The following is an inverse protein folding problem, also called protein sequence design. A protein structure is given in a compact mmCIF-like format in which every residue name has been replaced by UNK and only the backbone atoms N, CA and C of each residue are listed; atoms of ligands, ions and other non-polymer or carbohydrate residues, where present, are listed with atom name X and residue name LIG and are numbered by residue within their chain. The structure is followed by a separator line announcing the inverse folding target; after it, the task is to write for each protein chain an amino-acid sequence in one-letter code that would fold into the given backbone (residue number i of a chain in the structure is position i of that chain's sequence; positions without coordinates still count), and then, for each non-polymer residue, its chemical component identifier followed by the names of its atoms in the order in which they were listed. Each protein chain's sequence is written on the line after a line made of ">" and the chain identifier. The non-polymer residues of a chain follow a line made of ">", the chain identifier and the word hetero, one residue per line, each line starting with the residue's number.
data_IF_987405881111
#
_entry.id   IF_987405881111
#
_cell.length_a   1.000
_cell.length_b   1.000
_cell.length_c   1.000
_cell.angle_alpha   90.00
_cell.angle_beta   90.00
_cell.angle_gamma   90.00
#
_symmetry.space_group_name_H-M   'P 1'
#
loop_
_entity.id
_entity.type
_entity.pdbx_description
1 polymer ?
#
# COMPACT_ATOMS: atom_id res chain seq x y z
N UNK A 1 0.07 -13.24 -16.49
CA UNK A 1 1.31 -14.71 -16.79
C UNK A 1 2.27 -14.03 -17.11
N UNK A 2 3.30 -14.70 -16.73
CA UNK A 2 4.81 -13.92 -17.18
C UNK A 2 5.85 -15.32 -17.92
N UNK A 3 6.33 -15.22 -19.21
CA UNK A 3 7.08 -16.35 -19.91
C UNK A 3 5.99 -16.42 -21.35
N UNK A 4 7.25 -17.08 -22.21
CA UNK A 4 6.47 -17.87 -23.37
C UNK A 4 6.56 -19.49 -23.44
N UNK A 5 5.72 -19.50 -24.23
CA UNK A 5 5.55 -20.94 -23.95
C UNK A 5 5.41 -21.94 -23.07
N UNK A 6 6.29 -23.26 -23.04
CA UNK A 6 6.52 -23.66 -21.78
C UNK A 6 7.03 -23.62 -20.87
N UNK A 7 7.33 -22.82 -20.34
CA UNK A 7 7.94 -21.29 -19.22
C UNK A 7 7.09 -20.78 -18.69
N UNK A 8 5.88 -20.53 -19.33
CA UNK A 8 4.33 -19.33 -18.43
C UNK A 8 4.33 -19.70 -17.42
N UNK A 9 3.82 -18.88 -16.39
CA UNK A 9 3.97 -19.10 -15.36
C UNK A 9 2.70 -18.34 -14.92
N UNK A 10 1.43 -18.74 -14.34
CA UNK A 10 0.54 -18.22 -13.88
C UNK A 10 0.32 -17.47 -12.25
N UNK A 11 0.90 -16.46 -12.58
CA UNK A 11 1.07 -15.67 -10.95
C UNK A 11 -0.07 -15.25 -9.88
N UNK A 12 -1.30 -15.23 -11.25
CA UNK A 12 -2.31 -15.59 -10.50
C UNK A 12 -3.45 -16.25 -11.32
N UNK A 13 -4.49 -17.16 -10.78
CA UNK A 13 -5.39 -17.70 -11.29
C UNK A 13 -6.92 -18.31 -11.04
N UNK A 14 -7.74 -16.86 -11.64
CA UNK A 14 -8.64 -16.79 -11.23
C UNK A 14 -9.28 -16.36 -9.92
N UNK A 15 -8.39 -15.45 -9.57
CA UNK A 15 -8.96 -14.28 -7.80
C UNK A 15 -10.10 -13.81 -8.21
N UNK A 16 -10.78 -13.81 -7.35
CA UNK A 16 -11.95 -13.01 -7.47
C UNK A 16 -11.84 -12.86 -5.58
N UNK A 17 -12.22 -11.45 -5.53
CA UNK A 17 -12.17 -10.63 -3.79
C UNK A 17 -12.46 -9.34 -4.18
N UNK A 18 -13.25 -8.63 -3.37
CA UNK A 18 -14.10 -7.61 -3.30
C UNK A 18 -13.47 -6.88 -2.04
N UNK A 19 -12.93 -5.78 -2.12
CA UNK A 19 -12.58 -4.78 -0.61
C UNK A 19 -13.43 -3.59 -0.89
N UNK A 20 -13.89 -3.43 0.43
CA UNK A 20 -14.50 -2.39 0.79
C UNK A 20 -14.13 -1.49 1.55
N UNK A 21 -14.78 -0.21 0.99
CA UNK A 21 -14.10 1.36 0.89
C UNK A 21 -13.95 1.67 2.59
N UNK A 22 -12.54 2.27 2.76
CA UNK A 22 -12.18 3.00 3.61
C UNK A 22 -12.06 1.77 4.73
N UNK A 23 -11.72 0.42 4.52
CA UNK A 23 -11.56 -0.42 5.39
C UNK A 23 -9.85 -1.16 5.02
N UNK A 24 -9.41 -1.82 5.86
CA UNK A 24 -7.86 -2.42 5.86
C UNK A 24 -7.85 -4.15 5.90
N UNK A 25 -7.04 -4.12 4.96
CA UNK A 25 -7.07 -5.29 4.31
C UNK A 25 -5.46 -5.90 4.34
N UNK A 26 -5.31 -7.40 5.05
CA UNK A 26 -3.77 -7.67 5.07
C UNK A 26 -4.07 -8.84 4.15
N UNK A 27 -3.26 -9.10 2.99
CA UNK A 27 -2.87 -9.81 2.73
C UNK A 27 -2.19 -10.74 2.43
N UNK A 28 -2.08 -11.94 2.89
CA UNK A 28 -0.94 -13.00 3.34
C UNK A 28 -0.69 -14.10 2.24
N UNK A 29 0.35 -14.56 2.70
CA UNK A 29 0.64 -15.95 1.36
C UNK A 29 2.35 -15.55 1.63
N UNK A 30 3.12 -17.27 1.17
CA UNK A 30 4.27 -17.50 1.02
C UNK A 30 4.85 -16.68 0.38
N UNK A 31 6.36 -16.55 -0.06
CA UNK A 31 6.90 -15.70 -1.12
C UNK A 31 6.75 -16.64 -2.63
N UNK A 32 6.36 -15.97 -3.09
CA UNK A 32 6.15 -16.32 -4.66
C UNK A 32 4.69 -16.63 -4.91
N UNK A 33 3.65 -16.55 -3.67
CA UNK A 33 2.45 -16.57 -4.19
C UNK A 33 1.40 -15.99 -4.96
N UNK A 34 2.30 -14.90 -5.42
CA UNK A 34 1.23 -14.04 -6.10
C UNK A 34 0.91 -12.70 -5.65
N UNK A 35 1.23 -12.02 -4.55
CA UNK A 35 0.69 -11.22 -3.60
C UNK A 35 0.98 -10.10 -4.23
N UNK A 36 2.42 -9.61 -4.66
CA UNK A 36 3.11 -7.90 -5.22
C UNK A 36 2.43 -8.38 -6.50
N UNK A 37 2.19 -9.50 -7.51
CA UNK A 37 1.29 -9.54 -8.83
C UNK A 37 -0.10 -8.93 -8.57
N UNK A 38 -0.88 -9.35 -7.72
CA UNK A 38 -2.11 -8.69 -7.40
C UNK A 38 -2.26 -7.09 -6.56
N UNK A 39 -0.95 -6.86 -5.94
CA UNK A 39 -1.16 -5.68 -5.92
C UNK A 39 -0.31 -4.72 -7.34
N UNK A 40 0.31 -4.84 -7.73
CA UNK A 40 0.63 -4.17 -9.06
C UNK A 40 -0.39 -4.36 -10.23
N UNK A 41 -1.31 -5.08 -10.13
CA UNK A 41 -2.56 -5.34 -10.68
C UNK A 41 -3.59 -4.23 -10.61
N UNK A 42 -3.80 -4.28 -8.85
CA UNK A 42 -4.61 -3.49 -8.57
C UNK A 42 -4.17 -1.72 -8.70
N UNK A 43 -2.74 -1.43 -8.30
CA UNK A 43 -2.20 -0.27 -8.71
C UNK A 43 -1.94 -0.22 -10.36
N UNK A 44 -2.53 -0.83 -11.28
CA UNK A 44 -2.17 -0.29 -12.71
C UNK A 44 -0.57 -0.67 -13.23
N UNK A 45 -0.11 -1.10 -12.21
CA UNK A 45 1.21 -1.15 -13.09
C UNK A 45 1.54 -2.52 -13.72
N UNK A 46 0.33 -3.12 -13.48
CA UNK A 46 0.86 -4.43 -14.62
C UNK A 46 -0.55 -4.75 -14.93
N UNK A 47 -0.67 -5.53 -16.38
CA UNK A 47 -2.07 -5.71 -16.90
C UNK A 47 -2.38 -7.36 -16.49
N UNK A 48 -3.67 -7.53 -17.35
CA UNK A 48 -4.64 -8.70 -17.03
C UNK A 48 -4.33 -9.51 -18.14
N UNK A 49 -4.37 -10.48 -18.28
CA UNK A 49 -4.57 -11.25 -19.21
C UNK A 49 -6.06 -11.86 -19.75
N UNK A 50 -6.74 -12.14 -18.62
CA UNK A 50 -8.24 -11.96 -18.43
C UNK A 50 -8.78 -11.78 -17.39
N UNK A 51 -9.88 -10.75 -17.21
CA UNK A 51 -10.80 -10.57 -16.34
C UNK A 51 -11.14 -9.44 -15.90
N UNK A 52 -11.28 -8.41 -14.76
CA UNK A 52 -11.72 -7.32 -14.47
C UNK A 52 -11.80 -6.60 -13.49
N UNK A 53 -10.81 -5.45 -13.26
CA UNK A 53 -10.30 -4.97 -11.87
C UNK A 53 -11.25 -3.82 -11.63
N UNK A 54 -12.17 -3.60 -10.70
CA UNK A 54 -12.85 -2.35 -10.86
C UNK A 54 -12.41 -1.20 -8.94
N UNK A 55 -11.98 -0.20 -9.34
CA UNK A 55 -11.47 0.54 -8.10
C UNK A 55 -12.80 1.14 -8.09
N UNK A 56 -13.17 1.95 -7.13
CA UNK A 56 -14.08 3.03 -6.64
C UNK A 56 -15.21 3.32 -8.05
N UNK A 57 -15.96 1.96 -8.43
CA UNK A 57 -16.69 2.01 -9.80
C UNK A 57 -15.99 2.12 -10.55
N UNK A 58 -14.59 2.36 -10.95
CA UNK A 58 -14.56 2.24 -12.05
C UNK A 58 -13.82 1.18 -12.00
N UNK A 59 -13.67 0.25 -13.63
CA UNK A 59 -13.22 -0.37 -14.64
C UNK A 59 -11.39 0.09 -14.96
N UNK A 60 -10.71 -0.16 -14.51
CA UNK A 60 -8.68 -0.19 -14.69
C UNK A 60 -8.51 -1.29 -15.38
N UNK A 61 -8.66 -2.45 -15.76
CA UNK A 61 -8.87 -3.22 -16.63
C UNK A 61 -8.70 -3.40 -18.25
N UNK A 62 -9.56 -2.28 -18.34
CA UNK A 62 -9.08 -1.49 -20.01
C UNK A 62 -8.99 -0.28 -19.84
N UNK A 63 -8.32 0.58 -19.21
CA UNK A 63 -7.47 1.20 -19.28
C UNK A 63 -6.07 1.23 -20.35
N UNK A 64 -6.23 2.86 -20.96
CA UNK A 64 -5.26 2.82 -22.25
C UNK A 64 -3.78 3.10 -20.94
N UNK A 65 -2.57 2.90 -21.21
CA UNK A 65 -1.20 3.49 -20.71
C UNK A 65 -1.29 4.97 -19.90
N UNK A 66 -2.28 5.90 -21.09
CA UNK A 66 -2.38 7.32 -20.08
C UNK A 66 -3.44 7.81 -19.40
N UNK A 67 -4.27 6.51 -19.40
CA UNK A 67 -5.66 7.19 -18.46
C UNK A 67 -5.03 6.23 -17.00
N UNK A 68 -4.08 4.79 -17.18
CA UNK A 68 -3.55 3.92 -16.27
C UNK A 68 -2.27 5.09 -15.66
N UNK A 69 -1.77 6.00 -16.16
CA UNK A 69 -1.06 6.83 -15.89
C UNK A 69 -2.07 8.08 -14.56
N UNK A 70 -3.14 8.19 -15.60
CA UNK A 70 -4.02 9.39 -14.38
C UNK A 70 -3.91 8.51 -13.44
N UNK A 71 -4.41 7.16 -13.41
CA UNK A 71 -5.17 6.93 -12.07
C UNK A 71 -3.97 6.30 -11.38
N UNK A 72 -2.65 5.95 -11.87
CA UNK A 72 -1.61 5.86 -10.44
C UNK A 72 -1.74 7.42 -9.55
N UNK A 73 -1.74 8.60 -10.74
CA UNK A 73 -1.37 9.46 -10.19
C UNK A 73 -2.15 9.89 -9.36
N UNK A 74 -3.78 9.93 -9.63
CA UNK A 74 -4.69 10.20 -8.61
C UNK A 74 -5.18 9.39 -7.65
N UNK A 75 -5.94 7.93 -7.53
CA UNK A 75 -6.29 7.17 -6.78
C UNK A 75 -5.68 6.42 -5.94
N UNK A 76 -4.68 5.70 -6.73
CA UNK A 76 -3.27 4.92 -6.07
C UNK A 76 -2.61 5.64 -5.15
N UNK A 77 -2.20 5.33 -3.80
CA UNK A 77 -1.05 5.65 -3.25
C UNK A 77 0.11 4.21 -3.40
N UNK A 78 1.19 4.27 -3.13
CA UNK A 78 1.96 2.98 -2.87
C UNK A 78 3.34 3.49 -1.96
N UNK A 79 3.41 2.07 -1.01
CA UNK A 79 4.17 2.19 -0.20
C UNK A 79 5.16 0.53 -0.17
N UNK A 80 6.50 0.58 -0.49
CA UNK A 80 7.11 -0.32 -0.68
C UNK A 80 8.20 -0.65 0.62
N UNK A 81 8.58 -1.65 0.31
CA UNK A 81 9.67 -2.24 1.48
C UNK A 81 10.84 -1.48 1.54
N UNK A 82 10.99 -0.62 0.42
CA UNK A 82 12.54 -0.20 -0.21
C UNK A 82 11.75 1.37 -0.08
N UNK A 83 11.78 2.33 0.73
CA UNK A 83 11.85 3.28 1.14
C UNK A 83 11.54 4.12 -0.45
N UNK A 84 11.93 4.31 -1.22
CA UNK A 84 12.52 5.23 -2.48
C UNK A 84 12.14 6.57 -2.63
N UNK A 85 13.01 7.39 -1.21
CA UNK A 85 12.81 8.65 -1.28
C UNK A 85 14.35 9.03 -2.18
N UNK A 86 13.62 10.09 -2.71
CA UNK A 86 14.55 11.07 -3.38
C UNK A 86 16.05 11.72 -2.54
N UNK A 87 17.48 11.12 -2.66
CA UNK A 87 18.00 10.90 -1.33
C UNK A 87 18.39 13.04 -1.22
N UNK A 88 18.41 13.80 -2.44
CA UNK A 88 18.55 14.87 -2.71
C UNK A 88 17.53 16.08 -2.01
N UNK A 89 16.47 15.68 -1.60
CA UNK A 89 15.03 16.17 -1.26
C UNK A 89 15.05 16.10 0.50
N UNK A 90 14.76 16.98 0.37
CA UNK A 90 14.34 16.73 2.51
C UNK A 90 12.92 16.01 2.83
N UNK A 91 12.54 15.63 3.72
CA UNK A 91 11.29 15.32 4.08
C UNK A 91 10.18 15.90 3.41
N UNK A 92 10.47 17.44 3.48
CA UNK A 92 9.19 18.29 2.84
C UNK A 92 9.43 18.21 1.53
N UNK A 93 10.05 18.23 0.59
CA UNK A 93 10.35 18.20 -0.96
C UNK A 93 9.89 16.98 -1.21
N UNK A 94 10.81 15.70 -0.42
CA UNK A 94 9.96 14.25 -1.18
C UNK A 94 8.56 14.12 -1.15
N UNK A 95 7.81 14.95 -0.41
CA UNK A 95 6.10 14.82 -0.31
C UNK A 95 5.51 15.84 -1.21
N UNK A 96 6.47 17.36 -1.32
CA UNK A 96 5.59 18.24 -2.16
C UNK A 96 6.26 18.01 -3.69
N UNK A 97 6.68 17.77 -3.98
CA UNK A 97 6.96 16.75 -5.51
C UNK A 97 5.76 15.64 -5.86
N UNK A 98 4.94 15.32 -4.89
CA UNK A 98 3.46 14.47 -5.25
C UNK A 98 2.82 15.45 -4.93
N UNK A 99 2.32 15.90 -3.95
CA UNK A 99 1.46 17.88 -3.49
C UNK A 99 1.32 18.42 -5.25
N UNK A 100 2.57 18.60 -5.79
CA UNK A 100 2.05 19.69 -6.77
C UNK A 100 1.45 19.18 -7.95
N UNK A 101 1.99 17.69 -7.92
CA UNK A 101 0.98 17.12 -9.28
C UNK A 101 -0.29 16.68 -8.80
N UNK A 102 -0.18 16.48 -7.58
CA UNK A 102 -1.67 16.43 -7.52
C UNK A 102 -2.75 16.74 -7.66
N UNK A 103 -4.12 16.60 -7.71
CA UNK A 103 -5.21 17.35 -8.54
C UNK A 103 -6.12 18.00 -7.50
N UNK A 104 -5.84 16.91 -6.55
CA UNK A 104 -6.94 17.42 -4.81
C UNK A 104 -6.00 16.90 -3.70
N UNK A 105 -5.11 17.36 -3.22
CA UNK A 105 -4.03 17.43 -2.11
C UNK A 105 -4.37 17.48 -1.18
N UNK A 106 -3.78 16.71 -0.60
CA UNK A 106 -4.05 16.78 1.25
C UNK A 106 -3.69 18.06 1.64
N UNK A 107 -3.48 18.86 2.88
CA UNK A 107 -2.85 19.58 3.55
C UNK A 107 -1.82 18.85 3.99
N UNK A 108 -0.95 19.25 3.47
CA UNK A 108 0.60 18.62 3.38
C UNK A 108 1.07 18.86 5.20
N UNK A 109 0.65 19.73 6.08
CA UNK A 109 0.98 19.96 7.53
C UNK A 109 0.03 18.90 8.02
N UNK A 110 -0.82 18.50 7.54
CA UNK A 110 -2.19 17.51 8.46
C UNK A 110 -1.27 16.17 7.83
N UNK A 111 -0.77 16.04 6.72
CA UNK A 111 -0.52 14.74 6.67
C UNK A 111 0.80 14.43 7.14
N UNK A 112 1.75 15.70 7.45
CA UNK A 112 3.09 15.81 7.83
C UNK A 112 2.72 14.87 9.83
N UNK A 113 1.47 15.72 10.31
CA UNK A 113 1.34 15.75 11.55
C UNK A 113 0.84 14.11 12.07
N UNK A 114 -0.13 13.68 10.92
CA UNK A 114 -0.84 12.48 10.78
C UNK A 114 0.35 11.19 11.32
N UNK A 115 1.34 11.56 10.62
CA UNK A 115 2.44 10.75 10.15
C UNK A 115 3.68 10.53 11.44
N UNK A 116 3.51 11.75 12.04
CA UNK A 116 4.62 12.45 12.65
C UNK A 116 6.20 12.72 12.07
N UNK A 117 5.76 13.07 11.57
CA UNK A 117 7.44 13.97 10.82
C UNK A 117 7.65 15.30 10.67
N UNK A 118 6.61 15.72 11.40
CA UNK A 118 6.97 17.31 11.31
C UNK A 118 8.46 18.18 11.61
N UNK A 119 8.71 17.28 12.61
CA UNK A 119 9.85 17.97 13.22
C UNK A 119 11.29 17.73 12.45
N UNK A 120 11.04 16.63 10.94
CA UNK A 120 11.96 15.90 10.37
C UNK A 120 11.82 16.91 9.21
N UNK A 121 10.96 17.87 8.66
CA UNK A 121 11.12 18.29 7.64
C UNK A 121 11.66 18.82 6.80
N UNK A 122 12.94 19.20 7.23
CA UNK A 122 14.20 19.94 6.83
C UNK A 122 15.37 19.33 7.05
N UNK A 123 15.24 17.70 7.05
CA UNK A 123 15.81 16.46 6.97
C UNK A 123 16.14 15.90 5.93
N UNK A 124 17.36 15.42 5.30
CA UNK A 124 17.48 14.58 4.06
C UNK A 124 17.25 13.42 4.31
N UNK A 125 16.39 12.10 3.61
CA UNK A 125 16.88 10.95 4.09
C UNK A 125 17.64 10.27 4.33
N UNK A 126 18.78 10.43 4.32
CA UNK A 126 19.86 9.93 5.06
C UNK A 126 20.27 10.11 6.38
N UNK A 127 19.79 10.87 6.93
CA UNK A 127 19.49 11.58 8.23
C UNK A 127 18.33 10.73 9.02
N UNK A 128 17.54 10.02 8.68
CA UNK A 128 16.27 9.62 9.11
C UNK A 128 16.78 8.07 9.01
N UNK A 129 16.14 7.77 10.55
CA UNK A 129 15.53 5.92 10.65
C UNK A 129 14.99 5.32 9.99
N UNK A 130 14.96 4.13 9.32
CA UNK A 130 14.30 3.20 8.82
C UNK A 130 12.85 3.53 9.08
N UNK A 131 12.53 3.53 9.90
CA UNK A 131 11.15 3.75 10.46
C UNK A 131 10.44 5.58 10.09
N UNK A 132 11.39 5.93 10.30
CA UNK A 132 11.50 7.79 10.12
C UNK A 132 10.93 7.89 8.30
N UNK A 133 11.81 7.03 7.70
CA UNK A 133 11.84 6.99 6.38
C UNK A 133 10.88 6.18 5.32
N UNK A 134 10.05 5.31 6.31
CA UNK A 134 8.77 4.05 5.85
C UNK A 134 7.48 5.83 5.83
N UNK A 135 7.70 6.09 7.55
CA UNK A 135 6.92 7.69 7.61
C UNK A 135 6.79 8.77 6.49
N UNK A 136 7.54 8.90 5.75
CA UNK A 136 7.80 9.78 4.90
C UNK A 136 7.53 9.13 3.51
N UNK A 137 7.50 7.71 2.78
CA UNK A 137 7.11 7.01 2.11
C UNK A 137 5.66 6.79 2.39
N UNK A 138 5.15 7.03 3.62
CA UNK A 138 3.58 6.93 3.73
C UNK A 138 3.18 8.07 3.36
N UNK A 139 3.18 9.13 4.19
CA UNK A 139 2.97 10.57 3.73
C UNK A 139 2.56 10.85 2.00
N UNK A 140 4.02 10.51 1.63
CA UNK A 140 4.18 11.21 -0.12
C UNK A 140 3.34 10.32 -0.71
N UNK A 141 2.47 9.36 -0.40
CA UNK A 141 1.93 7.42 -0.72
C UNK A 141 0.38 8.54 -0.79
N UNK A 142 -0.01 9.12 0.05
CA UNK A 142 -1.28 9.53 0.85
C UNK A 142 -1.71 11.16 0.56
N UNK A 143 -0.64 12.13 0.49
CA UNK A 143 -0.74 13.31 0.21
C UNK A 143 -1.71 13.77 -1.16
N UNK A 144 -1.81 12.95 -2.25
CA UNK A 144 -2.09 13.38 -3.48
C UNK A 144 -3.84 12.56 -2.36
N UNK A 145 -4.51 12.54 -1.70
CA UNK A 145 -5.29 11.73 -1.23
C UNK A 145 -6.21 10.76 -2.13
N UNK A 146 -5.21 9.17 -1.71
CA UNK A 146 -5.68 8.31 -2.64
C UNK A 146 -6.96 7.71 -2.35
N UNK A 147 -7.67 7.28 -2.96
CA UNK A 147 -8.95 6.04 -2.77
C UNK A 147 -7.89 4.65 -2.27
N UNK A 148 -7.32 4.76 -2.53
CA UNK A 148 -6.39 3.26 -1.89
C UNK A 148 -5.32 3.19 -2.26
N UNK A 149 -4.53 3.02 -0.96
CA UNK A 149 -2.92 2.89 -0.33
C UNK A 149 -2.59 1.49 -0.60
N UNK A 150 -1.45 0.79 -1.48
CA UNK A 150 -1.07 -0.30 -1.55
C UNK A 150 0.14 -0.47 -0.74
N UNK A 151 0.29 -1.23 0.66
CA UNK A 151 1.75 -1.44 1.08
C UNK A 151 2.18 -2.40 1.02
N UNK A 152 3.50 -3.04 0.08
CA UNK A 152 4.16 -4.13 0.12
C UNK A 152 5.41 -3.89 1.12
N UNK A 153 5.47 -5.02 1.59
CA UNK A 153 6.13 -5.64 3.33
C UNK A 153 6.23 -4.35 3.69
N UNK A 154 5.50 -3.07 4.27
CA UNK A 154 5.41 -2.27 5.30
C UNK A 154 7.12 -2.55 5.98
N UNK A 155 6.93 -3.26 6.16
CA UNK A 155 7.16 -3.43 8.13
C UNK A 155 8.75 -4.62 7.47
N UNK A 156 9.16 -4.98 7.01
CA UNK A 156 9.81 -5.86 6.55
C UNK A 156 11.63 -5.65 6.32
N UNK A 157 11.78 -4.44 6.90
CA UNK A 157 12.66 -3.87 7.20
C UNK A 157 13.47 -3.63 8.72
N UNK A 158 12.48 -3.43 9.53
CA UNK A 158 12.10 -3.29 10.62
C UNK A 158 12.29 -3.54 11.65
N UNK A 159 12.50 -3.16 13.23
CA UNK A 159 12.44 -3.76 14.63
C UNK A 159 10.79 -3.91 14.46
N UNK A 160 10.47 -4.88 15.29
CA UNK A 160 9.32 -5.06 15.98
C UNK A 160 8.55 -3.69 16.78
N UNK A 161 9.31 -2.87 17.38
CA UNK A 161 8.77 -1.52 18.10
C UNK A 161 8.95 -0.70 16.88
N UNK A 162 9.48 -0.58 16.18
CA UNK A 162 9.29 0.14 15.09
C UNK A 162 8.43 0.00 13.86
N UNK A 163 8.27 -1.22 13.29
CA UNK A 163 6.97 -1.44 13.09
C UNK A 163 5.51 -1.88 13.47
N UNK A 164 5.54 -1.96 14.64
CA UNK A 164 4.16 -1.60 15.06
C UNK A 164 3.88 -0.01 15.12
N UNK A 165 4.67 1.08 15.23
CA UNK A 165 4.67 2.47 15.47
C UNK A 165 4.00 2.79 14.03
N UNK A 166 4.65 2.38 12.83
CA UNK A 166 4.86 2.75 11.60
C UNK A 166 2.92 2.13 11.04
N UNK A 167 2.73 1.11 11.63
CA UNK A 167 1.34 0.40 11.37
C UNK A 167 0.09 1.35 11.88
N UNK A 168 0.30 1.81 13.20
CA UNK A 168 -0.24 2.97 13.73
C UNK A 168 -0.60 3.31 13.35
N UNK A 169 0.62 4.51 12.41
CA UNK A 169 0.36 5.97 11.11
C UNK A 169 -0.45 5.07 10.24
N UNK A 170 -0.31 3.87 9.90
CA UNK A 170 -1.44 3.28 8.58
C UNK A 170 -2.96 3.39 8.96
N UNK A 171 -2.70 2.96 10.52
CA UNK A 171 -4.45 2.49 11.23
C UNK A 171 -4.88 4.10 11.12
N UNK A 172 -4.05 5.10 11.50
CA UNK A 172 -4.29 6.59 11.46
C UNK A 172 -4.77 7.29 10.51
N UNK A 173 -3.76 6.97 9.63
CA UNK A 173 -4.30 7.81 8.10
C UNK A 173 -5.53 6.69 7.69
N UNK A 174 -5.84 5.64 7.82
CA UNK A 174 -7.02 4.77 7.05
C UNK A 174 -8.31 5.93 8.24
N UNK A 175 -8.28 5.93 9.44
CA UNK A 175 -9.80 6.20 9.95
C UNK A 175 -9.34 8.16 9.81
N UNK A 176 -8.36 8.63 9.85
CA UNK A 176 -8.39 10.00 8.88
C UNK A 176 -8.73 10.36 7.68
N UNK A 177 -8.36 9.66 6.64
CA UNK A 177 -8.74 10.25 5.58
C UNK A 177 -9.45 9.12 4.80
N UNK A 178 -9.92 7.92 5.35
CA UNK A 178 -10.47 7.32 5.26
C UNK A 178 -10.35 6.31 3.20
N UNK A 179 -9.04 6.88 3.50
CA UNK A 179 -8.42 5.24 2.42
C UNK A 179 -8.79 3.88 2.62
N UNK A 180 -8.94 3.92 1.38
CA UNK A 180 -8.56 1.64 1.80
C UNK A 180 -7.09 1.54 1.40
N UNK A 181 -7.08 0.66 2.27
CA UNK A 181 -5.70 0.47 2.91
C UNK A 181 -5.64 -1.53 2.11
N UNK A 182 -4.50 -1.81 1.45
CA UNK A 182 -3.84 -3.24 0.97
C UNK A 182 -2.95 -3.19 1.26
N UNK A 183 -2.66 -4.36 2.67
CA UNK A 183 -1.10 -4.29 3.06
C UNK A 183 -0.60 -6.00 2.85
N UNK A 184 0.75 -6.19 2.00
CA UNK A 184 0.73 -7.36 1.69
C UNK A 184 1.80 -7.61 2.25
N UNK A 185 2.13 -8.63 3.04
CA UNK A 185 3.21 -9.25 4.30
C UNK A 185 3.29 -10.88 4.29
N UNK A 186 4.16 -11.26 4.60
CA UNK A 186 4.12 -12.29 5.32
C UNK A 186 4.20 -12.96 6.69
N UNK A 187 4.31 -11.77 7.35
CA UNK A 187 3.98 -11.90 8.98
C UNK A 187 2.13 -12.19 9.48
N UNK A 188 2.38 -13.15 10.11
CA UNK A 188 0.70 -13.44 10.60
C UNK A 188 0.48 -12.34 11.60
N UNK A 189 1.09 -11.85 12.09
CA UNK A 189 0.68 -11.01 13.37
C UNK A 189 -0.48 -9.61 12.51
N UNK A 190 0.80 -9.50 11.74
CA UNK A 190 -0.19 -8.02 11.21
C UNK A 190 -1.75 -7.86 10.74
N UNK A 191 -2.07 -9.03 10.67
CA UNK A 191 -3.70 -9.24 10.05
C UNK A 191 -4.65 -9.03 11.61
N UNK A 192 -4.07 -9.24 12.93
CA UNK A 192 -4.51 -8.74 14.05
C UNK A 192 -5.28 -7.00 13.75
N UNK A 193 -5.20 -6.50 13.20
CA UNK A 193 -4.96 -5.17 12.84
C UNK A 193 -6.13 -4.95 11.69
N UNK A 194 -6.91 -5.59 10.87
CA UNK A 194 -7.47 -5.86 9.51
C UNK A 194 -8.60 -6.00 9.57
N UNK A 195 -9.67 -5.42 8.67
CA UNK A 195 -11.03 -5.50 8.91
C UNK A 195 -11.28 -6.68 7.89
N UNK A 196 -10.34 -6.75 6.92
CA UNK A 196 -10.36 -8.64 6.58
C UNK A 196 -9.39 -8.85 5.66
N UNK A 197 -8.86 -10.26 6.54
CA UNK A 197 -7.89 -11.17 5.85
C UNK A 197 -8.28 -12.13 4.39
N UNK A 198 -7.04 -11.79 3.48
CA UNK A 198 -6.99 -12.53 2.39
C UNK A 198 -5.87 -13.36 2.72
N UNK A 199 -5.95 -14.75 1.70
CA UNK A 199 -4.76 -15.74 2.02
C UNK A 199 -4.60 -16.17 0.51
N UNK A 200 -3.28 -15.69 0.17
CA UNK A 200 -3.11 -16.00 -1.62
C UNK A 200 -2.37 -17.71 -1.23
N UNK A 201 -1.94 -18.14 -2.27
CA UNK A 201 -1.29 -19.68 -2.32
C UNK A 201 -1.49 -20.17 -3.70
N UNK A 202 -0.39 -20.29 -4.10
CA UNK A 202 -0.15 -20.67 -5.61
C UNK A 202 -1.12 -20.00 -6.95
N UNK A 203 -1.08 -18.54 -6.21
CA UNK A 203 -1.84 -17.81 -7.30
C UNK A 203 -3.04 -17.88 -7.25
N UNK A 204 -3.95 -18.50 -6.08
CA UNK A 204 -5.30 -18.72 -5.78
C UNK A 204 -5.70 -17.92 -4.78
N UNK A 205 -6.96 -17.25 -4.52
CA UNK A 205 -7.42 -16.75 -3.17
C UNK A 205 -8.00 -18.25 -2.15
N UNK A 206 -6.79 -18.61 -1.45
CA UNK A 206 -7.42 -20.11 -0.14
C UNK A 206 -8.49 -19.72 0.78
N UNK A 207 -8.26 -18.40 0.93
CA UNK A 207 -9.16 -17.40 2.59
C UNK A 207 -9.43 -16.16 1.89
N UNK A 208 -11.16 -15.93 2.08
CA UNK A 208 -10.88 -14.43 2.39
C UNK A 208 -12.01 -14.60 3.13
N UNK A 209 -11.91 -13.40 4.53
CA UNK A 209 -12.90 -13.24 5.36
C UNK A 209 -12.93 -12.32 6.18
N UNK A 210 -14.18 -11.66 6.99
CA UNK A 210 -13.83 -10.54 7.88
C UNK A 210 -13.09 -10.83 8.76
N UNK A 211 -12.64 -9.77 9.54
CA UNK A 211 -11.67 -9.66 11.13
C UNK A 211 -13.02 -9.57 12.33
N UNK A 212 -13.61 -10.60 12.49
CA UNK A 212 -14.79 -10.13 13.81
C UNK A 212 -13.63 -9.88 15.26
N UNK A 213 -12.11 -10.56 15.72
CA UNK A 213 -11.49 -10.07 16.23
C UNK A 213 -9.96 -9.03 16.38
N UNK A 214 -10.60 -7.88 15.35
CA UNK A 214 -9.80 -6.67 15.43
C UNK A 214 -9.12 -6.14 15.84
N UNK A 215 -8.24 -5.64 16.44
CA UNK A 215 -7.34 -5.31 17.53
C UNK A 215 -6.10 -4.04 17.01
N UNK A 216 -6.50 -2.89 17.69
CA UNK A 216 -5.63 -1.67 17.37
C UNK A 216 -4.14 -2.23 16.61
N UNK A 217 -3.63 -1.76 16.28
CA UNK A 217 -1.91 -1.48 15.61
C UNK A 217 -1.09 -1.83 16.71
N UNK A 218 -1.49 -1.10 17.36
CA UNK A 218 -0.62 -0.83 19.38
C UNK A 218 -0.22 -2.36 19.94
N UNK A 219 -1.52 -2.89 19.49
CA UNK A 219 -1.86 -4.27 20.51
C UNK A 219 -0.84 -5.47 19.88
N UNK A 220 -0.30 -5.23 18.49
CA UNK A 220 0.12 -6.33 17.93
C UNK A 220 1.30 -7.04 18.70
N UNK A 221 1.30 -8.41 18.68
CA UNK A 221 3.02 -9.09 18.78
C UNK A 221 3.41 -9.02 17.89
N UNK A 222 4.52 -8.50 17.58
CA UNK A 222 5.41 -8.49 16.32
C UNK A 222 6.30 -8.95 16.39
#
# INVERSE_FOLDING_TARGET
>A
SYGKGENTVHALDGIELALEQGKIYVILGPSGSGKSTLLNMMGGLDSLDEGSITVDGKEISRLKSGELTKYRKTDVGFVFQFYNLLPDLTVKENIQVVEDIAKDPLPIDEVMKAVDIEKYKDRFPNELSGGQQQRVAIARAIIKNPKLLLCDELTGALDSKTSRSVLEFVEKVNRQFGTTVAIITHNEAIAGMADGIIRIKDGKVSLSKANENKIPAKQLEL
#
